data_IF_793991833486
#
_entry.id   IF_793991833486
#
_cell.length_a   1.000
_cell.length_b   1.000
_cell.length_c   1.000
_cell.angle_alpha   90.00
_cell.angle_beta   90.00
_cell.angle_gamma   90.00
#
_symmetry.space_group_name_H-M   'P 1'
#
loop_
_entity.id
_entity.type
_entity.pdbx_description
1 polymer ?
#
# COMPACT_ATOMS: atom_id res chain seq x y z
N UNK A 1 1.35 -41.52 25.47
CA UNK A 1 1.03 -40.36 26.37
C UNK A 1 2.56 -40.76 27.16
N UNK A 2 3.45 -39.46 26.80
CA UNK A 2 3.27 -38.99 28.63
C UNK A 2 3.85 -36.98 27.88
N UNK A 3 3.58 -36.12 28.96
CA UNK A 3 4.15 -34.66 28.90
C UNK A 3 5.50 -34.11 28.08
N UNK A 4 5.13 -33.23 27.48
CA UNK A 4 6.39 -32.02 28.04
C UNK A 4 5.75 -30.69 27.04
N UNK A 5 4.87 -29.89 27.12
CA UNK A 5 4.58 -28.99 27.23
C UNK A 5 4.08 -27.43 28.07
N UNK A 6 5.40 -27.37 28.90
CA UNK A 6 5.35 -26.61 29.71
C UNK A 6 6.45 -25.40 29.60
N UNK A 7 5.90 -23.82 29.39
CA UNK A 7 6.89 -22.95 29.15
C UNK A 7 7.54 -23.01 27.74
N UNK A 8 6.53 -21.38 26.57
CA UNK A 8 7.29 -21.01 25.58
C UNK A 8 7.34 -19.31 26.23
N UNK A 9 8.52 -18.79 26.24
CA UNK A 9 8.52 -17.22 26.56
C UNK A 9 8.16 -16.46 25.60
N UNK A 10 7.44 -15.04 25.89
CA UNK A 10 6.85 -14.58 25.23
C UNK A 10 7.44 -13.97 24.11
N UNK A 11 7.33 -13.84 22.57
CA UNK A 11 7.86 -13.45 21.48
C UNK A 11 7.79 -12.22 21.98
N UNK A 12 9.09 -11.62 21.89
CA UNK A 12 9.26 -9.92 21.87
C UNK A 12 10.24 -9.84 20.99
N UNK A 13 9.89 -9.54 19.92
CA UNK A 13 10.53 -9.06 18.39
C UNK A 13 11.35 -7.94 19.06
N UNK A 14 12.31 -7.96 18.50
CA UNK A 14 13.58 -7.27 19.49
C UNK A 14 13.30 -6.00 18.10
N UNK A 15 12.92 -4.86 18.51
CA UNK A 15 13.01 -3.37 17.77
C UNK A 15 14.49 -2.61 17.74
N UNK A 16 15.15 -3.01 16.20
CA UNK A 16 16.19 -2.11 16.28
C UNK A 16 16.55 -0.96 17.02
N UNK A 17 17.35 -0.50 17.51
CA UNK A 17 17.65 0.61 19.08
C UNK A 17 18.11 1.41 17.46
N UNK A 18 18.12 2.92 17.39
CA UNK A 18 18.33 3.95 16.16
C UNK A 18 19.71 3.98 17.76
N UNK A 19 20.96 4.37 16.45
CA UNK A 19 22.19 4.38 16.71
C UNK A 19 22.38 5.51 16.26
N UNK A 20 23.44 6.53 16.93
CA UNK A 20 23.92 7.65 16.37
C UNK A 20 24.73 7.59 15.17
N UNK A 21 25.29 8.48 14.76
CA UNK A 21 26.17 8.53 13.42
C UNK A 21 27.58 7.85 13.84
N UNK A 22 27.94 7.72 15.36
CA UNK A 22 29.45 7.20 16.03
C UNK A 22 28.76 5.43 16.22
N UNK A 23 27.95 4.96 16.04
CA UNK A 23 27.50 3.52 16.27
C UNK A 23 27.17 3.36 18.05
N UNK A 24 26.72 4.25 18.82
CA UNK A 24 26.37 4.30 19.88
C UNK A 24 24.86 3.88 20.10
N UNK A 25 24.40 3.13 20.97
CA UNK A 25 22.84 3.15 21.22
C UNK A 25 22.50 4.11 21.77
N UNK A 26 21.25 4.88 21.87
CA UNK A 26 20.93 5.95 23.08
C UNK A 26 20.01 5.15 23.96
N UNK A 27 21.08 5.29 25.11
CA UNK A 27 19.92 4.68 26.35
C UNK A 27 19.09 5.08 26.64
N UNK A 28 18.38 4.26 27.24
CA UNK A 28 17.34 4.49 28.48
C UNK A 28 17.81 3.84 29.80
N UNK A 29 17.47 4.87 30.50
CA UNK A 29 17.80 4.76 31.99
C UNK A 29 16.58 5.51 33.10
N UNK A 30 15.75 4.77 34.09
CA UNK A 30 15.27 5.07 34.52
C UNK A 30 13.84 3.98 35.09
N UNK A 31 13.83 2.85 36.01
CA UNK A 31 12.72 2.44 36.21
C UNK A 31 11.83 3.60 37.82
N UNK A 32 11.49 2.78 38.05
CA UNK A 32 10.03 3.98 38.97
C UNK A 32 9.86 3.98 40.57
N UNK A 33 9.84 5.34 40.97
CA UNK A 33 9.07 5.90 42.57
C UNK A 33 9.21 7.34 42.24
N UNK A 34 8.26 7.18 43.08
CA UNK A 34 8.22 8.60 44.01
C UNK A 34 7.61 9.95 43.48
N UNK A 35 5.70 10.47 44.10
CA UNK A 35 5.71 11.67 43.99
C UNK A 35 5.94 12.63 44.22
N UNK A 36 6.52 13.42 43.43
CA UNK A 36 6.50 15.39 44.09
C UNK A 36 6.05 16.28 42.81
N UNK A 37 4.81 16.75 43.13
CA UNK A 37 4.48 18.22 42.48
C UNK A 37 5.12 19.59 42.91
N UNK A 38 5.86 20.24 41.35
CA UNK A 38 5.97 21.53 41.65
C UNK A 38 4.95 22.47 41.07
N UNK A 39 4.38 23.43 41.98
CA UNK A 39 3.50 24.57 41.47
C UNK A 39 4.62 25.39 40.63
N UNK A 40 3.16 26.29 39.87
CA UNK A 40 4.05 27.86 39.42
C UNK A 40 4.95 27.80 38.79
N UNK A 41 5.32 28.13 37.60
CA UNK A 41 6.33 28.63 36.88
C UNK A 41 5.87 29.12 35.29
N UNK A 42 5.14 30.40 35.14
CA UNK A 42 4.30 30.59 33.93
C UNK A 42 5.51 31.34 33.03
N UNK A 43 5.02 31.01 31.98
CA UNK A 43 5.63 31.50 30.59
C UNK A 43 4.47 31.99 29.22
N UNK A 44 4.10 32.43 28.57
CA UNK A 44 2.84 33.10 28.14
C UNK A 44 3.27 33.12 26.51
N UNK A 45 2.68 32.59 25.79
CA UNK A 45 2.65 33.24 24.45
C UNK A 45 2.79 32.42 22.97
N UNK A 46 1.65 32.30 22.65
CA UNK A 46 0.53 32.76 22.36
C UNK A 46 -0.39 32.04 21.75
N UNK A 47 -1.40 32.38 21.58
CA UNK A 47 -3.33 31.87 21.15
C UNK A 47 -2.74 32.24 19.72
N UNK A 48 -3.31 31.61 18.70
CA UNK A 48 -3.78 31.35 17.44
C UNK A 48 -5.77 31.25 18.07
N UNK A 49 -6.12 32.01 18.17
CA UNK A 49 -7.33 32.27 18.29
C UNK A 49 -8.19 31.74 16.77
N UNK A 50 -8.66 30.75 16.37
CA UNK A 50 -9.64 30.53 15.48
C UNK A 50 -10.96 30.58 16.08
N UNK A 51 -11.77 31.69 15.63
CA UNK A 51 -12.87 31.88 16.43
C UNK A 51 -13.80 30.64 14.77
N UNK A 52 -14.79 29.75 15.50
CA UNK A 52 -16.26 29.20 14.66
C UNK A 52 -17.43 29.36 15.44
N UNK A 53 -18.18 30.26 15.35
CA UNK A 53 -19.55 30.33 15.77
C UNK A 53 -20.01 29.30 16.10
N UNK A 54 -20.70 28.86 16.89
CA UNK A 54 -21.85 27.74 17.08
C UNK A 54 -23.20 28.61 17.12
N UNK A 55 -23.68 28.78 16.03
CA UNK A 55 -25.78 29.47 16.17
C UNK A 55 -25.87 29.02 14.43
N UNK A 56 -26.74 28.61 14.30
CA UNK A 56 -27.61 28.28 13.11
C UNK A 56 -27.63 27.11 12.12
N UNK A 57 -27.97 26.07 12.50
CA UNK A 57 -28.99 25.33 11.48
C UNK A 57 -29.64 24.14 11.90
N UNK A 58 -30.69 25.48 11.95
CA UNK A 58 -32.00 24.20 11.98
C UNK A 58 -32.79 24.25 10.29
N UNK A 59 -31.99 23.58 9.58
CA UNK A 59 -32.90 23.07 8.64
C UNK A 59 -32.94 21.86 8.49
N UNK A 60 -34.71 21.43 8.14
CA UNK A 60 -35.54 19.77 8.49
C UNK A 60 -34.28 19.22 7.20
N UNK A 61 -33.39 18.23 7.71
CA UNK A 61 -33.03 17.18 6.77
C UNK A 61 -34.11 15.53 7.13
N UNK A 62 -34.30 15.23 6.37
CA UNK A 62 -35.23 13.90 6.51
C UNK A 62 -34.46 12.78 6.76
N UNK A 63 -34.68 12.71 8.16
CA UNK A 63 -34.00 11.82 9.12
C UNK A 63 -33.88 10.13 8.25
N UNK A 64 -32.63 9.75 8.18
CA UNK A 64 -32.11 8.41 7.45
C UNK A 64 -31.97 7.54 8.66
N UNK A 65 -32.71 7.66 10.10
CA UNK A 65 -32.34 6.40 10.81
C UNK A 65 -33.74 5.57 10.55
N UNK A 66 -33.31 4.38 9.59
CA UNK A 66 -33.63 3.35 9.64
C UNK A 66 -33.54 2.58 11.35
N UNK A 67 -34.45 1.91 11.58
CA UNK A 67 -34.04 0.90 12.93
C UNK A 67 -33.15 -0.19 12.66
N UNK A 68 -31.89 -0.19 13.08
CA UNK A 68 -30.96 -1.07 13.29
C UNK A 68 -31.50 -2.31 12.66
N UNK A 69 -30.75 -3.31 11.82
CA UNK A 69 -31.10 -4.48 11.78
C UNK A 69 -30.94 -5.55 12.91
N UNK A 70 -31.63 -6.42 13.51
CA UNK A 70 -31.21 -7.10 14.58
C UNK A 70 -30.09 -8.03 14.49
N UNK A 71 -29.05 -7.83 15.20
CA UNK A 71 -28.03 -8.32 15.38
C UNK A 71 -26.58 -7.47 15.19
N UNK A 72 -26.88 -6.24 14.60
CA UNK A 72 -25.29 -5.67 14.15
C UNK A 72 -25.06 -4.73 15.43
N UNK A 73 -23.91 -5.06 16.08
CA UNK A 73 -23.38 -4.22 17.54
C UNK A 73 -22.89 -2.91 16.69
N UNK A 74 -23.80 -1.99 17.23
CA UNK A 74 -23.17 -0.71 17.12
C UNK A 74 -21.73 -0.73 17.49
N UNK A 75 -20.90 -0.15 16.34
CA UNK A 75 -19.86 0.79 16.64
C UNK A 75 -19.76 2.09 16.41
N UNK A 76 -18.36 2.29 16.78
CA UNK A 76 -17.68 3.90 16.43
C UNK A 76 -16.98 3.68 15.39
N UNK A 77 -16.89 4.18 14.32
CA UNK A 77 -16.51 3.75 12.90
C UNK A 77 -15.48 4.91 12.71
N UNK A 78 -14.22 4.83 12.50
CA UNK A 78 -13.69 6.37 12.09
C UNK A 78 -13.36 5.50 10.41
N UNK A 79 -13.65 6.55 9.78
CA UNK A 79 -13.94 6.24 7.80
C UNK A 79 -13.07 7.15 7.08
N UNK A 80 -11.77 6.58 6.37
CA UNK A 80 -11.25 6.76 5.38
C UNK A 80 -11.36 7.56 4.29
N UNK A 81 -11.98 9.21 3.79
CA UNK A 81 -12.80 10.08 2.91
C UNK A 81 -11.32 10.46 1.97
N UNK A 82 -11.24 10.20 1.16
CA UNK A 82 -10.28 10.49 -0.02
C UNK A 82 -11.32 11.43 -0.97
N UNK A 83 -12.36 12.03 -0.68
CA UNK A 83 -13.22 12.59 -1.58
C UNK A 83 -13.05 11.88 -2.72
N UNK A 84 -12.91 10.58 -2.92
CA UNK A 84 -13.86 9.88 -4.33
C UNK A 84 -14.77 9.09 -3.52
N UNK A 85 -15.78 8.56 -4.83
CA UNK A 85 -16.86 7.85 -4.52
C UNK A 85 -17.12 6.84 -3.67
N UNK A 86 -15.82 5.85 -3.93
CA UNK A 86 -15.42 4.73 -2.99
C UNK A 86 -16.01 4.93 -1.46
N UNK A 87 -14.92 5.84 -1.24
CA UNK A 87 -14.99 6.40 0.14
C UNK A 87 -16.27 6.82 0.88
N UNK A 88 -17.13 7.47 -0.21
CA UNK A 88 -18.11 8.46 0.28
C UNK A 88 -19.37 7.34 0.46
N UNK A 89 -19.44 6.17 -0.54
CA UNK A 89 -20.71 5.26 -0.30
C UNK A 89 -20.46 4.79 0.80
N UNK A 90 -18.73 3.84 0.94
CA UNK A 90 -18.32 3.06 1.76
C UNK A 90 -19.50 3.99 3.69
N UNK A 91 -18.58 5.08 3.66
CA UNK A 91 -19.54 6.03 4.70
C UNK A 91 -20.68 5.90 4.48
N UNK A 92 -21.51 5.92 3.96
CA UNK A 92 -23.11 5.93 3.75
C UNK A 92 -23.61 4.68 4.04
N UNK A 93 -23.01 3.63 3.73
CA UNK A 93 -23.25 2.19 4.09
C UNK A 93 -23.17 1.92 5.43
N UNK A 94 -22.06 3.02 6.17
CA UNK A 94 -21.80 2.29 7.68
C UNK A 94 -23.01 3.05 8.49
N UNK A 95 -23.41 4.41 8.32
CA UNK A 95 -24.38 5.12 8.93
C UNK A 95 -25.54 4.45 8.34
N UNK A 96 -25.83 4.38 7.48
CA UNK A 96 -27.08 3.20 7.07
C UNK A 96 -27.49 1.90 8.11
N UNK A 97 -26.43 1.01 8.18
CA UNK A 97 -26.51 0.17 9.32
C UNK A 97 -26.11 0.61 10.17
N UNK A 98 -26.16 2.19 11.01
CA UNK A 98 -26.71 2.23 11.93
C UNK A 98 -25.99 2.86 12.93
N UNK A 99 -24.29 2.54 12.44
CA UNK A 99 -22.89 2.92 13.80
C UNK A 99 -22.72 3.94 13.61
N UNK A 100 -22.20 4.59 14.35
CA UNK A 100 -21.58 6.09 14.78
C UNK A 100 -20.12 6.68 14.23
N UNK A 101 -20.83 6.94 12.91
CA UNK A 101 -19.53 7.19 11.86
C UNK A 101 -18.80 8.66 11.71
N UNK A 102 -17.54 8.46 11.87
CA UNK A 102 -16.48 9.46 12.00
C UNK A 102 -15.77 9.59 10.59
N UNK A 103 -16.30 10.62 9.84
CA UNK A 103 -15.07 10.82 8.77
C UNK A 103 -14.00 11.18 9.07
N UNK A 104 -12.59 10.87 8.10
CA UNK A 104 -11.44 11.22 8.52
C UNK A 104 -10.72 11.08 6.79
N UNK A 105 -9.83 12.75 6.70
CA UNK A 105 -8.96 12.77 5.58
C UNK A 105 -7.85 12.69 5.60
N UNK A 106 -7.01 11.98 5.30
CA UNK A 106 -5.43 12.30 5.54
C UNK A 106 -4.86 12.89 4.46
N UNK A 107 -4.05 14.09 4.79
CA UNK A 107 -3.10 15.19 3.83
C UNK A 107 -2.34 14.47 3.82
N UNK A 108 -1.27 13.57 3.41
CA UNK A 108 -0.45 13.10 2.55
C UNK A 108 0.85 14.06 2.34
N UNK A 109 0.81 14.58 1.52
CA UNK A 109 1.88 15.63 0.81
C UNK A 109 1.06 16.63 -0.11
N UNK A 110 1.76 17.87 0.58
CA UNK A 110 1.54 19.53 -0.68
C UNK A 110 3.15 19.55 -1.18
N UNK A 111 2.66 20.02 -2.61
CA UNK A 111 3.86 21.06 -3.41
C UNK A 111 2.71 22.32 -3.52
N UNK A 112 3.57 22.74 -2.34
CA UNK A 112 3.24 24.28 -2.09
C UNK A 112 3.37 25.26 -2.96
N UNK A 113 4.38 24.73 -3.52
CA UNK A 113 5.39 25.27 -4.80
C UNK A 113 5.02 25.03 -6.07
N UNK A 114 4.60 24.23 -6.87
CA UNK A 114 4.21 24.41 -8.15
C UNK A 114 2.44 24.20 -8.46
N UNK A 115 2.43 25.30 -9.10
CA UNK A 115 0.88 25.53 -9.48
C UNK A 115 0.20 24.63 -10.12
N UNK A 116 -0.09 23.32 -9.90
CA UNK A 116 -0.73 22.25 -10.42
C UNK A 116 -1.91 22.25 -9.23
N UNK A 117 -2.95 22.59 -9.64
CA UNK A 117 -4.46 22.34 -8.96
C UNK A 117 -4.87 21.08 -9.64
N UNK A 118 -4.13 19.82 -9.74
CA UNK A 118 -3.52 18.48 -10.36
C UNK A 118 -4.72 18.12 -9.56
N UNK A 119 -6.02 17.10 -10.04
CA UNK A 119 -6.59 16.27 -9.75
C UNK A 119 -7.24 14.99 -8.80
N UNK A 120 -5.85 14.87 -7.75
CA UNK A 120 -5.34 14.20 -7.15
C UNK A 120 -5.86 14.13 -6.07
N UNK A 121 -6.34 12.70 -5.30
CA UNK A 121 -6.89 12.61 -4.41
C UNK A 121 -6.52 13.20 -2.95
N UNK A 122 -5.34 13.60 -2.86
CA UNK A 122 -4.56 14.10 -1.57
C UNK A 122 -4.71 15.79 -1.98
N UNK A 123 -5.35 16.88 -3.29
CA UNK A 123 -5.55 17.71 -3.23
C UNK A 123 -6.68 18.88 -2.68
N UNK A 124 -6.39 19.84 -2.31
CA UNK A 124 -7.74 20.54 -2.05
C UNK A 124 -9.16 20.54 -2.31
N UNK A 125 -9.75 19.65 -3.94
CA UNK A 125 -10.69 19.57 -4.11
C UNK A 125 -10.86 17.76 -3.46
N UNK A 126 -10.29 17.10 -3.16
CA UNK A 126 -10.57 15.90 -2.58
C UNK A 126 -10.76 15.92 -0.90
N UNK A 127 -10.25 17.07 -0.27
CA UNK A 127 -10.78 17.44 0.43
C UNK A 127 -11.99 18.12 0.73
N UNK A 128 -11.94 18.78 0.24
CA UNK A 128 -13.49 19.77 -0.32
C UNK A 128 -14.93 18.36 -0.31
N UNK A 129 -14.37 17.67 -1.19
CA UNK A 129 -15.22 16.94 -1.46
C UNK A 129 -16.12 15.80 -0.30
N UNK A 130 -15.14 15.20 -0.09
CA UNK A 130 -14.64 14.41 1.64
C UNK A 130 -15.77 15.59 2.49
N UNK A 131 -15.23 16.42 2.63
CA UNK A 131 -15.99 17.53 3.68
C UNK A 131 -17.73 17.43 3.81
N UNK A 132 -17.66 18.04 1.95
CA UNK A 132 -19.31 18.05 1.30
C UNK A 132 -19.72 16.36 1.64
N UNK A 133 -19.17 15.41 1.72
CA UNK A 133 -19.98 14.43 1.91
C UNK A 133 -20.89 13.65 3.41
N UNK A 134 -19.50 14.47 3.67
CA UNK A 134 -19.34 14.45 5.08
C UNK A 134 -20.82 15.25 5.78
N UNK A 135 -20.77 16.28 5.44
CA UNK A 135 -21.92 17.45 6.19
C UNK A 135 -23.40 16.70 5.41
N UNK A 136 -23.74 16.29 4.08
CA UNK A 136 -24.77 15.53 3.84
C UNK A 136 -25.03 14.32 4.32
N UNK A 137 -24.00 13.65 4.60
CA UNK A 137 -24.43 12.26 5.64
C UNK A 137 -24.52 12.56 7.01
N UNK A 138 -24.84 13.85 7.66
CA UNK A 138 -24.89 14.11 9.09
C UNK A 138 -23.24 14.29 9.66
N UNK A 139 -21.92 13.60 9.42
CA UNK A 139 -21.19 12.84 10.09
C UNK A 139 -19.98 14.34 10.60
N UNK A 140 -19.57 13.94 11.48
CA UNK A 140 -18.14 14.88 11.72
C UNK A 140 -16.92 14.48 11.20
N UNK A 141 -16.22 15.15 10.63
CA UNK A 141 -15.15 14.98 9.72
C UNK A 141 -13.82 15.62 10.42
N UNK A 142 -13.14 15.18 10.30
CA UNK A 142 -11.22 15.43 10.43
C UNK A 142 -10.33 15.39 9.53
N UNK A 143 -9.69 16.70 9.63
CA UNK A 143 -8.48 16.57 8.44
C UNK A 143 -7.24 16.67 9.54
N UNK A 144 -6.42 15.27 8.87
CA UNK A 144 -5.21 14.91 9.74
C UNK A 144 -4.12 14.80 8.84
N UNK A 145 -2.91 15.75 9.17
CA UNK A 145 -2.18 16.13 8.39
C UNK A 145 -0.85 14.74 9.01
N UNK A 146 -0.32 14.33 7.97
CA UNK A 146 0.51 12.64 8.06
C UNK A 146 1.55 12.55 7.05
N UNK A 147 2.04 14.04 6.22
CA UNK A 147 2.78 14.32 5.56
C UNK A 147 3.99 13.97 5.86
N UNK A 148 4.79 14.16 6.91
CA UNK A 148 5.63 13.18 7.79
C UNK A 148 5.81 11.97 7.69
N UNK A 149 5.21 11.25 8.37
CA UNK A 149 5.10 9.99 8.33
C UNK A 149 4.99 9.26 6.64
N UNK A 150 4.32 9.94 5.78
CA UNK A 150 3.99 9.35 4.57
C UNK A 150 5.37 9.88 3.77
N UNK A 151 6.02 10.76 3.91
CA UNK A 151 7.11 10.97 3.63
C UNK A 151 8.42 10.15 3.70
N UNK A 152 8.45 9.60 5.14
CA UNK A 152 9.47 9.15 5.63
C UNK A 152 9.30 7.08 5.15
N UNK A 153 7.68 7.00 5.51
CA UNK A 153 7.36 5.65 4.52
C UNK A 153 6.89 5.13 3.47
N UNK A 154 6.61 6.16 2.50
CA UNK A 154 6.24 5.76 1.35
C UNK A 154 6.92 6.32 0.48
N UNK A 155 7.48 7.96 0.24
CA UNK A 155 7.92 8.56 -0.47
C UNK A 155 10.03 8.29 -0.58
N UNK A 156 9.97 7.70 0.73
CA UNK A 156 11.62 7.89 0.85
C UNK A 156 12.17 6.04 0.36
N UNK A 157 11.10 5.33 0.84
CA UNK A 157 11.19 3.84 0.45
C UNK A 157 11.37 3.81 -0.96
N UNK A 158 10.23 4.85 -1.63
CA UNK A 158 10.02 4.60 -3.26
C UNK A 158 10.92 4.92 -4.27
N UNK A 159 11.99 6.29 -3.16
CA UNK A 159 12.95 7.00 -3.88
C UNK A 159 14.17 5.49 -3.80
N UNK A 160 14.61 5.35 -2.69
CA UNK A 160 15.71 4.26 -2.35
C UNK A 160 15.42 2.83 -3.02
N UNK A 161 14.08 2.43 -3.29
CA UNK A 161 14.03 1.38 -4.38
C UNK A 161 14.36 1.82 -5.75
N UNK A 162 14.24 2.49 -5.76
CA UNK A 162 14.49 3.39 -7.74
C UNK A 162 15.92 3.85 -8.06
N UNK A 163 16.60 3.93 -6.76
CA UNK A 163 17.74 4.25 -6.40
C UNK A 163 19.02 2.66 -6.31
N UNK A 164 17.99 1.73 -5.69
CA UNK A 164 18.91 0.18 -5.89
C UNK A 164 18.29 -0.34 -7.28
N UNK A 165 17.43 0.32 -8.34
CA UNK A 165 17.24 -0.48 -9.33
C UNK A 165 16.05 -1.18 -9.47
N UNK A 166 15.27 -1.17 -8.38
CA UNK A 166 13.84 -2.03 -7.98
C UNK A 166 12.89 -0.93 -8.43
N UNK A 167 11.57 -1.17 -9.00
CA UNK A 167 10.60 -0.64 -9.34
C UNK A 167 9.60 -0.70 -7.87
N UNK A 168 8.79 0.28 -6.98
CA UNK A 168 8.24 -0.35 -6.00
C UNK A 168 7.34 -0.31 -6.22
N UNK A 169 5.69 -0.93 -5.31
CA UNK A 169 4.60 -0.32 -5.57
C UNK A 169 4.53 0.59 -3.87
N UNK A 170 4.29 1.83 -3.88
CA UNK A 170 3.71 2.60 -3.38
C UNK A 170 2.93 2.95 -2.50
N UNK A 171 1.68 1.67 -3.36
CA UNK A 171 0.48 1.86 -2.68
C UNK A 171 0.27 1.10 -1.65
N UNK A 172 0.96 -0.52 -1.64
CA UNK A 172 0.95 -1.54 -0.65
C UNK A 172 1.99 -1.10 0.34
N UNK A 173 3.10 0.13 0.30
CA UNK A 173 3.82 0.45 1.76
C UNK A 173 2.76 1.36 2.05
N UNK A 174 1.83 2.48 1.59
CA UNK A 174 1.26 3.43 2.08
C UNK A 174 -0.02 2.47 3.04
N UNK A 175 -0.36 1.55 2.54
CA UNK A 175 -1.44 0.56 3.75
C UNK A 175 -0.41 0.35 4.62
N UNK A 176 0.17 0.25 4.44
CA UNK A 176 0.70 -1.08 5.53
C UNK A 176 1.59 -0.37 6.72
N UNK A 177 2.29 0.69 6.20
CA UNK A 177 2.95 1.85 7.14
C UNK A 177 1.92 3.33 7.50
N UNK A 178 1.61 3.74 6.69
CA UNK A 178 0.84 4.56 6.64
C UNK A 178 -0.45 5.05 7.53
N UNK A 179 -1.38 4.26 5.86
CA UNK A 179 -2.75 4.26 6.30
C UNK A 179 -3.66 3.76 7.64
N UNK A 180 -3.25 2.45 7.51
CA UNK A 180 -4.22 2.03 8.22
C UNK A 180 -3.19 2.01 10.26
N UNK A 181 -2.37 1.89 10.03
CA UNK A 181 -1.70 2.33 11.36
C UNK A 181 -1.95 3.88 12.18
N UNK A 182 -1.82 4.81 10.75
CA UNK A 182 -1.76 6.17 11.58
C UNK A 182 -3.37 6.30 11.71
N UNK A 183 -4.14 5.63 10.97
CA UNK A 183 -5.73 5.69 10.94
C UNK A 183 -6.33 5.23 12.13
N UNK A 184 -6.00 4.05 13.05
CA UNK A 184 -6.13 3.13 13.53
C UNK A 184 -5.77 4.30 14.91
N UNK A 185 -4.40 4.80 14.95
CA UNK A 185 -3.61 4.90 16.12
C UNK A 185 -4.85 6.48 16.45
N UNK A 186 -5.44 7.61 15.46
CA UNK A 186 -6.24 8.43 15.38
C UNK A 186 -7.56 8.01 15.92
N UNK A 187 -8.34 6.52 15.64
CA UNK A 187 -9.16 6.39 15.43
C UNK A 187 -9.62 5.83 17.32
N UNK A 188 -8.11 5.78 17.89
CA UNK A 188 -7.89 5.17 19.48
C UNK A 188 -7.94 6.76 20.08
N UNK A 189 -7.66 7.83 19.70
CA UNK A 189 -7.78 9.34 19.94
C UNK A 189 -9.45 9.58 20.11
N UNK A 190 -9.91 9.70 18.32
CA UNK A 190 -11.16 9.47 18.62
C UNK A 190 -12.76 8.43 19.62
N UNK A 191 -12.06 7.46 20.02
CA UNK A 191 -12.58 6.44 21.15
C UNK A 191 -13.76 5.75 19.36
N UNK A 192 -13.26 5.54 18.37
CA UNK A 192 -13.41 4.24 17.54
C UNK A 192 -13.13 3.27 17.47
N UNK A 193 -14.10 2.32 17.66
CA UNK A 193 -13.58 0.79 17.64
C UNK A 193 -13.00 0.11 16.85
N UNK A 194 -13.35 0.88 15.93
CA UNK A 194 -12.80 0.09 13.68
C UNK A 194 -12.58 1.27 13.01
N UNK A 195 -11.98 0.79 11.98
CA UNK A 195 -11.22 1.65 10.93
C UNK A 195 -12.01 1.24 9.83
N UNK A 196 -12.94 2.27 8.42
CA UNK A 196 -13.36 1.75 7.66
C UNK A 196 -12.46 2.76 6.23
N UNK A 197 -12.36 1.68 5.58
CA UNK A 197 -11.81 2.45 3.66
C UNK A 197 -12.52 2.13 2.88
N UNK A 198 -13.00 2.27 1.25
CA UNK A 198 -13.02 2.16 0.25
C UNK A 198 -12.67 1.04 -0.25
N UNK A 199 -11.69 0.46 0.03
CA UNK A 199 -10.93 -0.75 -0.89
C UNK A 199 -12.19 -1.41 -0.99
N UNK A 200 -11.72 -2.36 -2.03
CA UNK A 200 -12.57 -3.36 -2.83
C UNK A 200 -12.01 -5.06 -2.08
N UNK A 201 -12.08 -4.98 -0.78
CA UNK A 201 -11.67 -6.46 -0.44
C UNK A 201 -12.97 -7.21 0.52
N UNK A 202 -12.87 -7.95 1.24
CA UNK A 202 -13.19 -8.38 2.15
C UNK A 202 -12.98 -9.47 3.63
N UNK A 203 -13.38 -9.15 4.56
CA UNK A 203 -13.02 -9.61 5.63
C UNK A 203 -13.53 -10.48 6.58
N UNK A 204 -13.63 -11.73 6.66
CA UNK A 204 -14.28 -12.72 6.66
C UNK A 204 -14.06 -13.57 8.26
N UNK A 205 -14.68 -13.80 8.67
CA UNK A 205 -14.01 -14.58 10.04
C UNK A 205 -13.54 -16.08 9.92
N UNK A 206 -12.78 -16.50 10.40
CA UNK A 206 -11.90 -17.47 10.25
C UNK A 206 -11.70 -18.26 11.82
N UNK A 207 -10.91 -19.35 11.81
CA UNK A 207 -10.72 -20.00 13.35
C UNK A 207 -9.59 -19.15 13.62
N UNK A 208 -8.82 -18.52 12.89
CA UNK A 208 -7.51 -17.53 13.23
C UNK A 208 -8.65 -15.96 14.09
N UNK A 209 -8.88 -15.99 13.35
CA UNK A 209 -9.70 -14.53 13.53
C UNK A 209 -10.02 -13.74 12.06
N UNK A 210 -9.69 -13.21 11.63
CA UNK A 210 -10.48 -12.38 10.40
C UNK A 210 -9.37 -12.79 9.38
N UNK A 211 -10.01 -13.23 8.14
CA UNK A 211 -8.99 -13.57 7.02
C UNK A 211 -9.64 -12.74 6.02
N UNK A 212 -8.30 -12.31 5.76
CA UNK A 212 -8.32 -11.11 4.13
C UNK A 212 -8.92 -12.12 3.14
N UNK A 213 -10.24 -11.90 2.29
CA UNK A 213 -10.37 -12.04 1.21
C UNK A 213 -10.77 -11.12 -0.02
N UNK A 214 -10.92 -11.87 -1.75
CA UNK A 214 -10.70 -10.36 -2.62
C UNK A 214 -11.97 -10.29 -2.60
N UNK A 215 -12.61 -8.98 -2.93
CA UNK A 215 -13.51 -8.43 -3.31
C UNK A 215 -14.16 -9.27 -4.48
N UNK A 216 -16.00 -9.15 -4.49
CA UNK A 216 -16.83 -9.67 -5.22
C UNK A 216 -16.49 -9.36 -6.70
N UNK A 217 -15.66 -8.06 -7.36
CA UNK A 217 -15.48 -7.56 -7.91
C UNK A 217 -13.93 -7.92 -8.75
N UNK A 218 -13.79 -8.67 -9.01
CA UNK A 218 -12.69 -9.20 -9.71
C UNK A 218 -11.87 -8.13 -10.42
N UNK A 219 -12.86 -6.93 -10.85
CA UNK A 219 -12.05 -6.19 -12.31
C UNK A 219 -11.11 -4.95 -11.13
N UNK A 220 -11.89 -4.63 -9.73
CA UNK A 220 -11.75 -3.83 -8.81
C UNK A 220 -10.98 -4.33 -7.58
N UNK A 221 -10.80 -5.06 -7.36
CA UNK A 221 -10.07 -6.02 -6.39
C UNK A 221 -8.55 -5.54 -5.94
N UNK A 222 -8.98 -5.06 -4.49
CA UNK A 222 -7.52 -4.39 -3.96
C UNK A 222 -6.78 -5.16 -2.94
N UNK A 223 -7.28 -6.36 -2.92
CA UNK A 223 -6.26 -7.67 -1.87
C UNK A 223 -5.31 -7.63 -1.80
N UNK A 224 -5.15 -7.08 -3.29
CA UNK A 224 -3.36 -7.37 -3.50
C UNK A 224 -2.63 -5.84 -2.87
N UNK A 225 -3.12 -4.85 -2.87
CA UNK A 225 -2.84 -3.95 -1.88
C UNK A 225 -2.85 -4.13 -0.71
N UNK A 226 -2.83 -5.30 0.28
CA UNK A 226 -3.47 -5.31 1.78
C UNK A 226 -2.64 -6.40 2.24
N UNK A 227 -1.78 -7.30 1.20
CA UNK A 227 -1.08 -8.03 2.14
C UNK A 227 0.32 -7.97 3.20
N UNK A 228 0.58 -6.84 3.10
CA UNK A 228 1.14 -6.20 4.25
C UNK A 228 0.53 -6.07 5.88
N UNK A 229 -0.68 -5.63 5.87
CA UNK A 229 -1.23 -5.31 6.73
C UNK A 229 -1.02 -6.18 8.13
N UNK A 230 -0.31 -5.81 9.37
CA UNK A 230 -0.64 -6.81 10.53
C UNK A 230 -1.79 -7.61 10.81
N UNK A 231 -1.69 -9.09 10.97
CA UNK A 231 -2.99 -9.24 11.25
C UNK A 231 -3.90 -9.19 12.01
N UNK A 232 -3.13 -8.73 13.37
CA UNK A 232 -3.43 -7.83 14.11
C UNK A 232 -4.54 -7.01 14.32
N UNK A 233 -4.47 -6.33 13.20
CA UNK A 233 -5.21 -4.89 12.67
C UNK A 233 -6.87 -5.48 11.93
N UNK A 234 -6.67 -6.51 11.10
CA UNK A 234 -7.78 -6.68 10.54
C UNK A 234 -9.26 -7.09 11.43
N UNK A 235 -8.78 -7.57 12.45
CA UNK A 235 -10.29 -7.49 13.57
C UNK A 235 -10.90 -5.75 13.68
N UNK A 236 -9.96 -4.69 13.56
CA UNK A 236 -10.28 -3.92 13.61
C UNK A 236 -10.89 -2.61 12.41
N UNK A 237 -10.43 -3.45 11.15
CA UNK A 237 -11.04 -3.45 10.06
C UNK A 237 -12.63 -3.47 8.87
N UNK A 238 -13.18 -2.26 8.55
CA UNK A 238 -14.30 -2.80 7.64
C UNK A 238 -14.06 -2.16 6.52
N UNK A 239 -14.88 -3.17 5.39
CA UNK A 239 -14.20 -3.08 3.55
C UNK A 239 -15.84 -2.85 3.40
N UNK A 240 -16.46 -1.86 3.88
CA UNK A 240 -18.18 -1.90 3.26
C UNK A 240 -18.16 -2.18 1.47
N UNK A 241 -17.64 -2.14 0.82
CA UNK A 241 -17.67 -2.28 -0.76
C UNK A 241 -16.98 -3.69 -1.56
N UNK A 242 -16.46 -4.74 -0.17
CA UNK A 242 -16.08 -5.76 -0.66
C UNK A 242 -16.93 -6.97 -1.32
N UNK A 243 -18.87 -6.75 -0.83
CA UNK A 243 -19.36 -7.06 -1.61
C UNK A 243 -20.27 -6.56 -2.54
N UNK A 244 -19.74 -5.58 -3.40
CA UNK A 244 -20.36 -4.86 -4.32
C UNK A 244 -19.70 -4.55 -5.58
N UNK A 245 -20.38 -4.62 -6.43
CA UNK A 245 -19.37 -4.27 -7.98
C UNK A 245 -19.52 -2.83 -7.99
N UNK A 246 -18.66 -2.34 -8.89
CA UNK A 246 -18.13 -0.57 -9.39
C UNK A 246 -19.86 -0.24 -9.85
N UNK A 247 -19.88 -0.53 -10.51
CA UNK A 247 -21.34 -0.44 -10.82
C UNK A 247 -23.04 -0.33 -10.10
N UNK A 248 -22.67 -0.97 -8.94
CA UNK A 248 -23.58 -1.05 -7.70
C UNK A 248 -23.25 0.38 -6.80
N UNK A 249 -22.09 0.42 -7.33
CA UNK A 249 -21.50 1.36 -6.04
C UNK A 249 -21.50 2.57 -6.49
N UNK A 250 -21.12 3.46 -7.92
CA UNK A 250 -21.74 4.13 -8.51
C UNK A 250 -23.15 4.10 -8.71
N UNK A 251 -23.86 3.56 -8.48
CA UNK A 251 -25.62 3.56 -8.43
C UNK A 251 -26.00 4.17 -7.51
N UNK A 252 -25.65 3.34 -5.97
CA UNK A 252 -25.66 3.77 -4.81
C UNK A 252 -24.97 5.05 -4.66
N UNK A 253 -24.01 5.51 -4.70
CA UNK A 253 -23.85 6.83 -5.03
C UNK A 253 -24.77 7.74 -6.07
N UNK A 254 -25.23 7.72 -6.38
CA UNK A 254 -26.28 8.44 -7.49
C UNK A 254 -28.00 8.19 -6.18
N UNK A 255 -28.01 7.34 -6.29
CA UNK A 255 -29.32 7.60 -4.98
C UNK A 255 -29.20 7.88 -4.40
N UNK A 256 -27.68 8.44 -3.52
CA UNK A 256 -28.09 9.08 -2.71
C UNK A 256 -27.10 10.54 -2.76
N UNK A 257 -27.52 10.93 -4.25
CA UNK A 257 -26.81 11.73 -4.48
C UNK A 257 -25.64 12.26 -3.80
N UNK A 258 -25.24 11.77 -4.05
CA UNK A 258 -23.48 12.18 -3.87
C UNK A 258 -22.64 13.00 -4.79
N UNK A 259 -21.92 13.88 -4.64
CA UNK A 259 -21.00 14.94 -5.70
C UNK A 259 -20.03 14.04 -6.06
N UNK A 260 -19.61 13.07 -5.38
CA UNK A 260 -18.55 12.49 -5.82
C UNK A 260 -19.35 11.17 -6.75
N UNK A 261 -20.47 10.71 -6.86
CA UNK A 261 -21.17 9.81 -7.78
C UNK A 261 -20.59 9.72 -9.32
N UNK A 262 -19.80 10.65 -10.22
CA UNK A 262 -19.98 10.80 -11.47
C UNK A 262 -18.36 10.76 -11.60
N UNK A 263 -17.49 11.27 -10.21
CA UNK A 263 -15.94 11.80 -10.57
C UNK A 263 -15.64 10.16 -10.85
N UNK A 264 -14.30 10.94 -11.60
CA UNK A 264 -13.36 9.70 -12.34
C UNK A 264 -12.21 9.30 -11.16
N UNK A 265 -12.00 7.70 -11.32
CA UNK A 265 -11.39 7.16 -10.48
C UNK A 265 -9.46 7.90 -10.36
N UNK A 266 -9.02 7.91 -9.50
CA UNK A 266 -7.44 8.32 -9.52
C UNK A 266 -6.80 6.86 -9.93
N UNK A 267 -6.30 6.86 -10.60
CA UNK A 267 -5.06 6.13 -12.10
C UNK A 267 -3.75 6.31 -11.88
N UNK A 268 -3.59 7.20 -11.05
CA UNK A 268 -1.80 7.35 -10.81
C UNK A 268 -1.39 7.55 -9.86
N UNK A 269 -0.35 7.25 -9.50
CA UNK A 269 0.76 7.70 -7.70
C UNK A 269 0.16 8.54 -7.24
N UNK A 270 -0.47 8.87 -6.26
CA UNK A 270 -0.94 10.32 -5.58
C UNK A 270 0.27 11.08 -5.18
N UNK A 271 1.17 10.87 -5.18
CA UNK A 271 2.30 12.03 -5.10
C UNK A 271 2.91 12.42 -6.24
N UNK A 272 2.84 11.29 -7.46
CA UNK A 272 3.23 11.69 -8.68
C UNK A 272 2.46 12.39 -9.45
N UNK A 273 2.11 13.83 -9.40
CA UNK A 273 0.76 14.25 -10.32
C UNK A 273 0.89 14.78 -12.00
N UNK A 274 2.76 14.79 -12.64
CA UNK A 274 3.08 14.48 -13.53
C UNK A 274 3.02 13.42 -14.21
N UNK A 275 2.29 12.22 -13.47
CA UNK A 275 2.74 11.08 -14.13
C UNK A 275 4.00 10.55 -14.44
N UNK A 276 5.15 11.51 -14.14
CA UNK A 276 6.11 11.03 -14.35
C UNK A 276 7.19 10.94 -12.88
N UNK A 277 7.42 9.79 -12.28
CA UNK A 277 8.48 10.02 -11.62
C UNK A 277 9.53 10.28 -11.32
N UNK A 278 10.26 10.12 -12.80
CA UNK A 278 11.61 10.48 -12.58
C UNK A 278 11.89 12.04 -12.16
N UNK A 279 10.49 13.27 -11.89
CA UNK A 279 11.08 14.35 -11.77
C UNK A 279 10.77 14.65 -10.27
N UNK A 280 10.58 13.03 -9.45
CA UNK A 280 10.54 13.27 -8.05
C UNK A 280 12.05 12.71 -7.60
N UNK A 281 12.38 11.60 -8.40
CA UNK A 281 13.72 11.30 -7.99
C UNK A 281 14.66 11.98 -8.32
N UNK A 282 15.00 12.66 -9.72
CA UNK A 282 15.63 14.05 -9.64
C UNK A 282 15.65 15.09 -8.77
N UNK A 283 14.44 15.36 -8.23
CA UNK A 283 14.13 16.15 -6.69
C UNK A 283 14.62 15.69 -5.41
N UNK A 284 14.83 14.55 -4.90
CA UNK A 284 15.12 13.98 -4.14
C UNK A 284 16.45 13.16 -4.05
N UNK A 285 16.96 12.68 -5.21
CA UNK A 285 18.33 12.22 -4.90
C UNK A 285 19.16 13.08 -5.33
N UNK A 286 20.57 12.92 -4.73
CA UNK A 286 21.54 14.08 -4.82
C UNK A 286 21.85 14.04 -6.56
N UNK A 287 22.20 15.09 -7.14
CA UNK A 287 22.04 15.68 -8.71
C UNK A 287 22.88 14.75 -9.52
N UNK A 288 24.15 14.19 -8.72
CA UNK A 288 24.89 13.27 -9.46
C UNK A 288 25.02 12.13 -8.40
N UNK A 289 23.72 11.36 -7.90
CA UNK A 289 23.65 9.84 -8.13
C UNK A 289 23.76 9.27 -9.01
N UNK A 290 24.42 7.86 -8.63
CA UNK A 290 24.73 7.30 -9.75
C UNK A 290 23.26 6.40 -10.64
N UNK A 291 22.50 6.12 -9.90
CA UNK A 291 20.98 6.27 -10.46
C UNK A 291 20.30 6.32 -11.58
N UNK A 292 21.16 8.14 -11.59
CA UNK A 292 20.24 9.09 -12.37
C UNK A 292 21.57 9.47 -13.44
N UNK A 293 23.01 9.03 -13.40
CA UNK A 293 23.77 9.14 -14.21
C UNK A 293 23.92 8.07 -15.33
N UNK A 294 23.97 8.44 -16.58
CA UNK A 294 24.83 7.56 -17.62
C UNK A 294 25.03 6.41 -17.56
N UNK A 295 24.56 5.56 -18.36
CA UNK A 295 25.26 4.50 -18.14
C UNK A 295 24.71 3.28 -19.34
N UNK A 296 25.51 2.17 -19.49
CA UNK A 296 25.36 1.27 -20.94
C UNK A 296 24.29 0.71 -20.93
N UNK A 297 23.34 0.40 -22.16
CA UNK A 297 22.63 -0.73 -22.40
C UNK A 297 23.61 -1.43 -22.90
N UNK A 298 23.40 -3.18 -22.08
CA UNK A 298 24.03 -4.07 -22.43
C UNK A 298 23.46 -5.15 -23.23
N UNK A 299 23.50 -6.08 -23.85
CA UNK A 299 22.89 -7.91 -24.18
C UNK A 299 23.11 -8.70 -22.67
N UNK A 300 22.39 -9.78 -22.68
CA UNK A 300 22.70 -10.99 -21.92
C UNK A 300 24.00 -11.21 -22.27
N UNK A 301 24.83 -11.57 -23.52
CA UNK A 301 25.92 -11.75 -23.59
C UNK A 301 27.17 -10.50 -22.98
N UNK A 302 26.81 -9.08 -22.83
CA UNK A 302 28.03 -8.27 -22.59
C UNK A 302 28.18 -7.61 -23.24
N UNK A 303 27.30 -7.49 -24.15
CA UNK A 303 27.81 -6.59 -25.48
C UNK A 303 27.03 -5.06 -25.16
N UNK A 304 27.57 -4.34 -25.32
CA UNK A 304 27.03 -2.51 -25.15
C UNK A 304 26.42 -2.19 -26.75
N UNK A 305 24.54 -1.80 -26.68
CA UNK A 305 24.02 -1.42 -27.70
C UNK A 305 23.56 -0.02 -27.61
N UNK A 306 23.85 1.01 -26.82
CA UNK A 306 23.85 1.97 -26.59
C UNK A 306 23.97 2.54 -25.03
N UNK A 307 23.35 3.49 -24.83
CA UNK A 307 23.29 4.55 -23.76
C UNK A 307 22.11 4.67 -23.02
N UNK A 308 21.97 4.97 -21.80
CA UNK A 308 20.77 5.30 -21.00
C UNK A 308 21.18 6.67 -20.47
N UNK A 309 20.18 7.37 -20.13
CA UNK A 309 20.54 8.90 -19.04
C UNK A 309 20.24 8.48 -17.66
N UNK A 310 19.98 6.99 -17.44
CA UNK A 310 20.11 7.01 -15.52
C UNK A 310 19.48 5.49 -15.51
N UNK A 311 19.86 4.36 -15.12
CA UNK A 311 18.99 3.08 -14.41
C UNK A 311 17.91 3.25 -14.04
N UNK A 312 17.58 4.16 -13.15
CA UNK A 312 16.30 4.15 -12.41
C UNK A 312 15.00 4.55 -13.11
N UNK A 313 15.12 5.29 -14.39
CA UNK A 313 14.04 5.65 -15.20
C UNK A 313 13.32 4.34 -16.04
N UNK A 314 14.58 3.16 -15.33
CA UNK A 314 13.66 1.45 -16.01
C UNK A 314 13.39 0.89 -14.86
N UNK A 315 12.21 -0.11 -15.66
CA UNK A 315 11.58 -1.02 -15.11
C UNK A 315 11.86 -2.57 -16.02
N UNK A 316 11.85 -3.63 -15.34
CA UNK A 316 11.66 -4.67 -16.19
C UNK A 316 10.48 -5.51 -17.18
N UNK A 317 10.69 -5.47 -17.96
CA UNK A 317 9.47 -5.56 -19.19
C UNK A 317 9.60 -4.46 -19.98
N UNK A 318 9.81 -3.51 -19.43
CA UNK A 318 9.69 -2.36 -20.75
C UNK A 318 10.35 -2.24 -22.01
N UNK A 319 9.60 -1.73 -22.78
CA UNK A 319 10.21 -1.86 -24.14
C UNK A 319 10.72 -0.59 -24.65
N UNK A 320 9.53 0.41 -24.27
CA UNK A 320 10.28 2.22 -25.04
C UNK A 320 11.02 2.57 -24.44
N UNK A 321 12.15 4.01 -25.06
CA UNK A 321 13.11 4.24 -24.53
C UNK A 321 14.39 3.67 -24.17
N UNK A 322 14.42 2.63 -25.28
CA UNK A 322 15.51 1.52 -24.95
C UNK A 322 16.85 1.97 -26.06
N UNK A 323 16.52 2.72 -26.85
CA UNK A 323 17.83 3.27 -27.63
C UNK A 323 18.09 2.56 -28.64
N UNK A 324 18.30 2.71 -29.99
CA UNK A 324 18.65 1.81 -30.88
C UNK A 324 17.85 1.10 -31.69
N UNK A 325 17.69 1.05 -33.24
CA UNK A 325 16.77 0.30 -34.13
C UNK A 325 17.76 -0.80 -34.44
N UNK A 326 17.18 -1.85 -33.31
CA UNK A 326 17.32 -3.05 -33.57
C UNK A 326 16.48 -4.10 -34.26
N UNK A 327 16.82 -4.41 -34.99
CA UNK A 327 15.69 -5.78 -36.05
C UNK A 327 15.13 -5.61 -35.51
N UNK A 328 15.09 -6.52 -34.31
CA UNK A 328 14.15 -7.44 -33.30
C UNK A 328 13.60 -6.38 -32.15
N UNK A 329 12.43 -6.64 -31.71
CA UNK A 329 11.96 -5.82 -29.97
C UNK A 329 12.98 -6.38 -28.88
N UNK A 330 13.63 -5.43 -28.67
CA UNK A 330 14.33 -5.16 -27.34
C UNK A 330 13.28 -5.13 -25.80
N UNK A 331 13.45 -5.47 -24.81
CA UNK A 331 13.37 -5.71 -23.21
C UNK A 331 13.97 -5.77 -22.25
N UNK A 332 13.77 -4.78 -21.14
CA UNK A 332 14.61 -4.68 -20.15
C UNK A 332 14.50 -5.92 -19.21
N UNK A 333 15.71 -6.88 -19.39
CA UNK A 333 15.75 -7.64 -18.97
C UNK A 333 16.02 -8.02 -17.36
N UNK A 334 17.02 -7.00 -16.99
CA UNK A 334 17.91 -6.85 -15.73
C UNK A 334 17.81 -5.20 -15.12
N UNK A 335 18.46 -4.82 -14.15
CA UNK A 335 19.35 -3.92 -13.72
C UNK A 335 20.28 -3.56 -13.19
N UNK A 336 21.49 -3.60 -13.43
CA UNK A 336 22.93 -3.72 -12.34
C UNK A 336 22.89 -2.44 -11.86
N UNK A 337 22.42 -1.49 -10.85
CA UNK A 337 22.88 -0.48 -10.30
C UNK A 337 24.53 -0.13 -10.09
N UNK A 338 25.72 -1.44 -9.61
CA UNK A 338 26.58 -1.81 -9.62
C UNK A 338 27.94 -1.40 -10.71
N UNK A 339 27.14 -1.34 -11.45
CA UNK A 339 28.00 -1.45 -13.06
C UNK A 339 27.10 -0.36 -13.93
N UNK A 340 26.22 0.11 -13.51
CA UNK A 340 25.55 1.21 -14.09
C UNK A 340 24.40 1.04 -15.55
N UNK A 341 24.78 -1.12 -15.97
CA UNK A 341 23.95 -1.13 -16.88
C UNK A 341 22.28 -1.34 -16.65
N UNK A 342 22.17 -1.34 -18.20
CA UNK A 342 20.42 -1.57 -18.30
C UNK A 342 20.58 -3.29 -18.95
N UNK A 343 20.48 -3.87 -18.49
CA UNK A 343 20.73 -5.26 -19.28
C UNK A 343 19.25 -5.34 -20.22
N UNK A 344 19.56 -5.40 -21.64
CA UNK A 344 18.33 -5.49 -22.11
C UNK A 344 18.42 -7.03 -23.48
N UNK A 345 17.36 -7.29 -23.89
CA UNK A 345 17.12 -9.40 -24.56
C UNK A 345 16.12 -9.09 -25.13
N UNK A 346 15.86 -10.33 -25.90
CA UNK A 346 14.65 -10.78 -26.24
C UNK A 346 13.07 -10.97 -25.39
N UNK A 347 12.19 -10.88 -25.64
CA UNK A 347 11.10 -11.23 -24.95
C UNK A 347 10.78 -13.09 -23.77
N UNK A 348 11.95 -13.76 -24.37
CA UNK A 348 12.18 -15.42 -23.87
C UNK A 348 12.99 -15.02 -22.77
N UNK A 349 13.46 -13.83 -22.75
CA UNK A 349 14.39 -13.69 -21.69
C UNK A 349 13.93 -13.12 -20.05
N UNK A 350 12.81 -12.47 -20.14
CA UNK A 350 11.48 -12.46 -19.21
C UNK A 350 11.24 -13.39 -18.39
N UNK A 351 11.11 -14.47 -18.60
CA UNK A 351 10.13 -15.15 -18.60
C UNK A 351 11.47 -16.22 -16.97
N UNK A 352 10.43 -16.12 -15.93
CA UNK A 352 10.84 -16.64 -14.72
C UNK A 352 10.02 -17.36 -14.19
N UNK A 353 10.47 -18.70 -13.27
CA UNK A 353 10.01 -20.01 -12.58
C UNK A 353 10.21 -19.83 -11.27
N UNK A 354 11.00 -19.26 -11.14
CA UNK A 354 11.37 -19.00 -9.15
C UNK A 354 11.39 -17.49 -9.24
N UNK A 355 10.65 -16.96 -7.74
CA UNK A 355 10.23 -15.53 -7.23
C UNK A 355 10.88 -15.70 -5.93
N UNK A 356 12.06 -15.55 -5.51
CA UNK A 356 12.30 -15.13 -4.41
C UNK A 356 11.60 -13.70 -3.83
N UNK A 357 10.99 -14.03 -2.48
CA UNK A 357 9.90 -13.00 -2.12
C UNK A 357 11.23 -12.77 -0.43
N UNK A 358 11.45 -11.07 0.00
CA UNK A 358 11.99 -11.15 1.42
C UNK A 358 10.83 -10.02 2.02
N UNK A 359 11.06 -10.63 3.31
CA UNK A 359 9.75 -9.80 4.56
C UNK A 359 8.71 -10.18 4.31
N UNK A 360 8.44 -11.33 4.04
CA UNK A 360 7.32 -11.82 4.17
C UNK A 360 6.50 -11.34 4.99
N UNK A 361 4.90 -11.18 5.25
CA UNK A 361 3.77 -10.86 6.34
C UNK A 361 3.08 -12.03 5.48
N UNK A 362 2.57 -12.58 6.51
CA UNK A 362 1.19 -13.16 6.78
C UNK A 362 0.45 -13.33 7.67
N UNK A 363 -0.89 -13.29 6.81
CA UNK A 363 -2.11 -12.66 7.35
C UNK A 363 -3.50 -14.09 8.40
N UNK A 364 -2.19 -15.09 8.22
CA UNK A 364 -2.85 -15.88 8.82
C UNK A 364 -1.78 -17.39 8.96
N UNK A 365 -1.72 -18.54 9.43
CA UNK A 365 -0.70 -19.31 9.23
C UNK A 365 -0.07 -19.65 7.75
N UNK A 366 1.77 -19.65 8.00
CA UNK A 366 2.59 -19.91 6.98
C UNK A 366 2.06 -20.91 6.26
N UNK A 367 2.35 -21.25 4.65
CA UNK A 367 2.11 -22.48 3.95
C UNK A 367 3.10 -23.35 4.43
N UNK A 368 2.61 -24.12 4.51
CA UNK A 368 3.76 -25.03 4.60
C UNK A 368 4.69 -25.07 3.29
N UNK A 369 6.21 -26.20 3.86
CA UNK A 369 6.61 -26.59 2.46
C UNK A 369 6.31 -27.03 1.70
N UNK A 370 6.11 -27.09 0.24
CA UNK A 370 5.81 -27.86 -1.03
C UNK A 370 4.46 -27.53 -1.07
N UNK A 371 3.43 -26.79 -0.27
CA UNK A 371 2.27 -26.26 -0.34
C UNK A 371 2.21 -25.71 -1.64
N UNK A 372 1.04 -26.21 -2.27
CA UNK A 372 0.39 -25.57 -3.27
C UNK A 372 -0.05 -24.49 -2.94
N UNK A 373 0.30 -23.19 -3.95
CA UNK A 373 -0.75 -21.92 -3.43
C UNK A 373 -0.97 -21.04 -5.32
N UNK A 374 -1.75 -20.31 -5.31
CA UNK A 374 -2.31 -19.18 -6.20
C UNK A 374 -1.07 -18.01 -5.51
N UNK A 375 -0.29 -17.47 -6.50
CA UNK A 375 0.42 -16.49 -6.48
C UNK A 375 0.14 -15.54 -7.78
N UNK A 376 0.49 -14.40 -6.83
CA UNK A 376 -0.25 -12.73 -8.11
C UNK A 376 1.19 -12.13 -8.48
N UNK A 377 2.03 -12.20 -9.33
CA UNK A 377 3.16 -11.19 -9.22
C UNK A 377 3.19 -9.45 -9.42
N UNK A 378 1.99 -9.08 -10.01
CA UNK A 378 1.70 -7.65 -10.23
C UNK A 378 0.13 -7.14 -10.19
N UNK A 379 -0.13 -6.24 -9.93
CA UNK A 379 -1.73 -6.19 -9.69
C UNK A 379 -2.10 -6.45 -11.53
N UNK A 380 -3.52 -6.91 -11.41
CA UNK A 380 -4.21 -7.02 -12.74
C UNK A 380 -3.44 -8.16 -13.27
N UNK A 381 -2.28 -9.03 -13.08
CA UNK A 381 -2.29 -9.99 -13.61
C UNK A 381 -2.88 -11.18 -12.98
N UNK A 382 -3.05 -11.76 -13.96
CA UNK A 382 -3.73 -13.12 -13.57
C UNK A 382 -3.01 -14.12 -12.44
N UNK A 383 -3.30 -14.95 -11.35
CA UNK A 383 -2.81 -15.64 -10.42
C UNK A 383 -2.40 -16.74 -11.41
N UNK A 384 -1.01 -17.27 -10.42
CA UNK A 384 -0.61 -18.31 -11.26
C UNK A 384 -0.19 -19.45 -10.15
N UNK A 385 -0.58 -20.48 -10.52
CA UNK A 385 0.08 -22.34 -9.69
C UNK A 385 0.89 -22.10 -9.32
N UNK A 386 2.15 -22.32 -8.20
CA UNK A 386 2.79 -22.44 -7.81
C UNK A 386 3.38 -23.08 -6.23
N UNK A 387 4.07 -23.67 -5.71
CA UNK A 387 4.86 -24.16 -4.71
C UNK A 387 5.32 -23.11 -3.97
N UNK A 388 5.63 -23.69 -2.67
CA UNK A 388 6.65 -22.13 -1.53
C UNK A 388 7.34 -23.65 -1.18
N UNK A 389 9.06 -22.89 -1.17
CA UNK A 389 9.96 -23.02 -0.50
C UNK A 389 10.59 -22.51 0.14
N UNK A 390 10.91 -23.08 1.37
CA UNK A 390 11.32 -21.46 2.82
C UNK A 390 12.72 -21.75 2.86
N UNK A 391 13.45 -20.58 2.35
CA UNK A 391 15.03 -20.63 2.17
C UNK A 391 15.46 -19.98 4.14
N UNK A 392 14.75 -19.13 4.32
CA UNK A 392 14.81 -19.04 6.03
C UNK A 392 13.87 -17.74 6.45
N UNK A 393 13.98 -17.64 7.88
CA UNK A 393 12.77 -16.68 7.89
C UNK A 393 12.43 -15.34 7.62
N UNK A 394 13.51 -14.76 7.08
CA UNK A 394 12.91 -13.68 6.31
C UNK A 394 13.17 -13.97 5.05
N UNK A 395 12.95 -15.09 3.81
CA UNK A 395 13.50 -14.99 2.47
C UNK A 395 12.77 -16.46 2.07
N UNK A 396 11.60 -16.63 1.63
CA UNK A 396 10.76 -17.23 0.91
C UNK A 396 10.71 -17.53 -1.02
N UNK A 397 11.03 -19.02 -1.25
CA UNK A 397 11.20 -18.81 -2.69
C UNK A 397 9.60 -19.27 -3.19
N UNK A 398 8.93 -18.98 -4.09
CA UNK A 398 7.64 -19.43 -4.52
C UNK A 398 8.44 -19.81 -5.77
N UNK A 399 7.96 -21.28 -6.56
CA UNK A 399 8.18 -22.03 -7.27
C UNK A 399 6.90 -22.02 -8.34
N UNK A 400 6.80 -20.95 -9.41
CA UNK A 400 5.64 -21.12 -10.28
C UNK A 400 5.38 -22.43 -11.88
N UNK A 401 4.72 -22.85 -11.56
CA UNK A 401 4.41 -23.76 -12.43
C UNK A 401 3.90 -23.70 -13.95
N UNK A 402 4.19 -22.21 -13.75
CA UNK A 402 4.35 -21.65 -15.14
C UNK A 402 4.82 -20.31 -15.40
N UNK A 403 6.03 -20.36 -16.47
CA UNK A 403 7.07 -19.36 -15.83
C UNK A 403 5.99 -17.88 -16.75
N UNK A 404 6.61 -16.94 -15.33
CA UNK A 404 5.93 -15.84 -15.66
C UNK A 404 6.84 -14.61 -16.39
N UNK A 405 6.19 -13.79 -17.22
CA UNK A 405 7.25 -12.26 -17.60
C UNK A 405 7.36 -11.29 -17.09
N UNK A 406 8.38 -10.89 -17.26
CA UNK A 406 8.32 -9.31 -16.32
C UNK A 406 8.81 -9.59 -14.95
N UNK A 407 8.77 -10.34 -14.05
CA UNK A 407 9.21 -10.70 -13.09
C UNK A 407 9.98 -9.50 -12.12
N UNK A 408 9.37 -8.57 -11.66
CA UNK A 408 10.09 -6.84 -11.10
C UNK A 408 10.67 -7.25 -9.56
N UNK A 409 11.94 -7.23 -9.37
CA UNK A 409 12.32 -6.61 -8.02
C UNK A 409 11.44 -5.31 -7.63
N UNK A 410 11.37 -5.73 -6.23
CA UNK A 410 10.57 -4.10 -5.10
C UNK A 410 8.81 -4.65 -5.91
N UNK A 411 8.47 -5.16 -6.82
CA UNK A 411 7.09 -4.95 -7.27
C UNK A 411 6.57 -6.31 -5.72
N UNK A 412 5.09 -6.20 -5.53
CA UNK A 412 4.66 -7.42 -4.95
C UNK A 412 4.41 -8.91 -5.10
N UNK A 413 4.95 -9.90 -4.59
CA UNK A 413 4.35 -11.01 -4.75
C UNK A 413 3.22 -11.67 -3.35
N UNK A 414 2.43 -11.50 -3.73
CA UNK A 414 0.92 -12.05 -2.82
C UNK A 414 0.26 -13.51 -3.11
N UNK A 415 0.68 -14.23 -2.59
CA UNK A 415 0.26 -15.56 -1.96
C UNK A 415 -1.15 -16.11 -1.71
N UNK A 416 -2.13 -16.95 -2.16
CA UNK A 416 -3.60 -16.78 -2.17
C UNK A 416 -3.68 -18.38 -1.67
N UNK A 417 -5.01 -18.39 -1.27
CA UNK A 417 -5.36 -19.48 -1.62
C UNK A 417 -6.80 -19.48 -1.87
N UNK A 418 -7.76 -19.91 -2.87
CA UNK A 418 -9.03 -19.41 -3.40
C UNK A 418 -8.95 -17.98 -3.51
N UNK A 419 -9.72 -17.22 -2.59
CA UNK A 419 -10.03 -16.14 -2.50
C UNK A 419 -9.01 -15.49 -1.35
N UNK A 420 -9.05 -16.64 -0.35
CA UNK A 420 -8.34 -15.98 0.65
C UNK A 420 -6.88 -15.64 0.51
N UNK A 421 -6.65 -14.32 1.03
CA UNK A 421 -5.03 -13.88 0.90
C UNK A 421 -4.33 -14.06 2.00
N UNK A 422 -3.27 -15.38 1.66
CA UNK A 422 -2.39 -15.71 2.63
C UNK A 422 -1.32 -14.74 3.31
N UNK A 423 -0.67 -14.41 2.18
CA UNK A 423 0.12 -12.85 3.10
C UNK A 423 0.91 -12.78 1.68
N UNK A 424 2.08 -12.03 1.58
CA UNK A 424 2.39 -12.13 0.40
C UNK A 424 4.11 -11.30 1.20
N UNK A 425 5.19 -10.98 -0.24
CA UNK A 425 6.51 -10.20 0.10
C UNK A 425 6.68 -9.64 -0.77
N UNK A 426 8.02 -8.46 -0.76
CA UNK A 426 8.56 -8.08 -2.01
C UNK A 426 9.25 -8.87 -2.56
N UNK A 427 9.55 -8.77 -3.99
CA UNK A 427 10.04 -9.52 -4.83
C UNK A 427 11.90 -8.87 -4.74
N UNK A 428 12.53 -9.65 -4.25
CA UNK A 428 13.94 -9.52 -4.39
C UNK A 428 14.80 -9.84 -5.54
N UNK A 429 14.17 -10.74 -6.15
CA UNK A 429 14.77 -11.37 -7.63
C UNK A 429 14.04 -12.59 -7.70
N UNK A 430 14.24 -12.60 -9.53
CA UNK A 430 13.04 -13.85 -10.10
C UNK A 430 14.78 -14.64 -11.15
N UNK A 431 14.73 -15.70 -10.92
CA UNK A 431 15.44 -16.32 -12.03
C UNK A 431 15.05 -16.93 -12.87
N UNK A 432 15.46 -16.55 -14.34
CA UNK A 432 15.20 -17.13 -15.40
C UNK A 432 14.97 -18.46 -15.52
N UNK A 433 13.36 -18.80 -16.38
CA UNK A 433 13.03 -20.37 -16.57
C UNK A 433 14.03 -20.69 -17.29
N UNK A 434 14.82 -22.03 -17.52
CA UNK A 434 15.93 -22.60 -17.99
C UNK A 434 14.87 -22.22 -19.51
N UNK A 435 15.52 -21.60 -20.74
CA UNK A 435 14.68 -22.74 -21.91
C UNK A 435 15.10 -23.61 -22.25
N UNK A 436 13.64 -24.66 -22.24
CA UNK A 436 14.25 -25.83 -23.34
C UNK A 436 15.07 -25.44 -24.63
N UNK A 437 16.22 -26.30 -24.00
CA UNK A 437 17.15 -26.64 -24.89
C UNK A 437 16.66 -26.71 -26.47
N UNK A 438 16.51 -25.98 -27.20
CA UNK A 438 15.70 -25.92 -28.60
C UNK A 438 16.32 -27.44 -28.80
N UNK A 439 15.77 -28.13 -29.46
CA UNK A 439 15.72 -29.49 -29.98
C UNK A 439 16.65 -29.12 -31.55
N UNK A 440 18.10 -29.63 -31.42
CA UNK A 440 18.75 -29.68 -32.20
C UNK A 440 18.48 -29.97 -33.59
N UNK A 441 18.03 -29.05 -33.97
CA UNK A 441 17.56 -29.02 -35.92
C UNK A 441 18.80 -30.17 -36.62
N UNK A 442 18.40 -31.70 -36.58
CA UNK A 442 19.40 -32.61 -37.18
C UNK A 442 19.12 -32.12 -38.70
#
# INVERSE_FOLDING_TARGET
MPERWRSLPANTVPWTVARNRRGQPLGSGGTPGDIVTPEDGGFRGGRYEDNLDASDAKSKGRSLTKEPAVGVRQERVLVAMSGGVDSSVAAALLVEAGHEVVGATMRTFCYSGSGFHGKTCCGLDGIMDARAVARRLGIPHHLFNVEEEFTRDVINDFVEEYAQGRTPNPCVRCNSFTKFRDLLRRAADLSCTAVASGHYARLIPAADGMALHRGVDRSKDQSYFLWGLPPTLLRRLRFPLGSMTKHEVRKRARSLELETADKSESQEICFVPTGDYRDLLRKRLPERHQALEPGPFVTLEGEVVGEHSGYAGFTVGQRKGLGGGSAEPRFVIEIRPEAREVVVGPREALFSDEVEIETPCWLGPVPARSAEVLVQLRHRAPEVAGHVEHRDEERLVLKLLTPQSAVTPGQSAVVFQGSRVLGGGRIRLARRARTPASPLSV
#
